data_IF_997233262979
#
_entry.id   IF_997233262979
#
_cell.length_a   1.000
_cell.length_b   1.000
_cell.length_c   1.000
_cell.angle_alpha   90.00
_cell.angle_beta   90.00
_cell.angle_gamma   90.00
#
_symmetry.space_group_name_H-M   'P 1'
#
loop_
_entity.id
_entity.type
_entity.pdbx_description
1 polymer ?
#
# COMPACT_ATOMS: atom_id res chain seq x y z
N UNK A 1 -7.58 38.37 -3.53
CA UNK A 1 -7.42 36.70 -3.23
C UNK A 1 -8.58 36.40 -3.33
N UNK A 2 -8.92 34.89 -3.50
CA UNK A 2 -10.36 34.37 -3.77
C UNK A 2 -10.54 33.78 -1.85
N UNK A 3 -11.42 33.60 -1.32
CA UNK A 3 -11.99 33.33 -0.08
C UNK A 3 -10.94 31.74 0.17
N UNK A 4 -10.54 31.37 1.52
CA UNK A 4 -10.41 30.10 1.84
C UNK A 4 -11.50 28.98 1.76
N UNK A 5 -10.97 27.93 1.41
CA UNK A 5 -11.93 26.59 1.59
C UNK A 5 -11.93 26.53 3.24
N UNK A 6 -13.35 26.28 3.73
CA UNK A 6 -13.65 26.58 4.81
C UNK A 6 -14.34 24.76 5.47
N UNK A 7 -14.16 24.42 6.18
CA UNK A 7 -14.54 23.28 6.91
C UNK A 7 -14.24 23.14 7.90
N UNK A 8 -15.11 21.98 8.66
CA UNK A 8 -14.87 21.69 10.11
C UNK A 8 -13.34 21.24 10.18
N UNK A 9 -13.26 20.49 9.57
CA UNK A 9 -11.80 19.27 9.25
C UNK A 9 -11.36 19.20 7.51
N UNK A 10 -10.16 19.76 7.80
CA UNK A 10 -9.33 19.46 6.22
C UNK A 10 -8.68 18.35 6.81
N UNK A 11 -8.89 16.89 5.49
CA UNK A 11 -7.99 15.70 5.67
C UNK A 11 -6.93 16.09 4.13
N UNK A 12 -5.47 15.96 4.40
CA UNK A 12 -4.74 16.04 3.05
C UNK A 12 -4.28 14.66 2.98
N UNK A 13 -4.87 14.06 1.78
CA UNK A 13 -4.56 13.18 0.84
C UNK A 13 -5.71 12.11 1.15
N UNK A 14 -6.19 11.90 -0.04
CA UNK A 14 -7.47 10.80 -0.85
C UNK A 14 -7.15 9.52 -0.59
N UNK A 15 -6.31 8.86 -0.17
CA UNK A 15 -6.17 7.38 0.13
C UNK A 15 -6.70 6.81 1.23
N UNK A 16 -6.97 6.13 1.50
CA UNK A 16 -8.24 4.51 2.52
C UNK A 16 -7.78 5.45 3.24
N UNK A 17 -6.76 5.86 4.56
CA UNK A 17 -7.13 6.59 5.64
C UNK A 17 -7.81 8.21 5.82
N UNK A 18 -7.11 8.57 4.70
CA UNK A 18 -8.06 9.85 4.74
C UNK A 18 -9.31 10.09 4.42
N UNK A 19 -9.87 9.03 3.53
CA UNK A 19 -10.91 8.72 2.91
C UNK A 19 -12.25 7.53 4.43
N UNK A 20 -11.56 6.78 5.07
CA UNK A 20 -12.19 6.06 5.92
C UNK A 20 -12.19 7.08 7.17
N UNK A 21 -11.44 7.75 7.12
CA UNK A 21 -11.49 8.84 8.36
C UNK A 21 -12.81 10.44 7.48
N UNK A 22 -12.84 10.81 6.28
CA UNK A 22 -13.30 11.40 6.20
C UNK A 22 -14.74 10.51 6.29
N UNK A 23 -15.15 9.26 6.10
CA UNK A 23 -16.54 9.22 5.90
C UNK A 23 -17.03 8.71 7.15
N UNK A 24 -16.26 8.75 8.72
CA UNK A 24 -16.78 8.19 9.77
C UNK A 24 -16.38 9.62 10.25
N UNK A 25 -15.96 10.91 10.04
CA UNK A 25 -16.27 12.16 10.39
C UNK A 25 -17.92 12.77 9.95
N UNK A 26 -17.90 12.76 8.51
CA UNK A 26 -19.07 12.93 7.68
C UNK A 26 -20.58 12.77 8.72
N UNK A 27 -20.22 11.06 8.79
CA UNK A 27 -21.28 10.27 9.56
C UNK A 27 -21.46 10.76 10.61
N UNK A 28 -20.53 11.54 11.11
CA UNK A 28 -20.67 12.05 12.84
C UNK A 28 -21.60 13.73 12.58
N UNK A 29 -21.46 14.18 10.91
CA UNK A 29 -21.75 15.63 10.91
C UNK A 29 -21.27 16.68 10.55
N UNK A 30 -19.69 16.22 10.36
CA UNK A 30 -18.78 17.35 10.40
C UNK A 30 -18.89 17.50 8.90
N UNK A 31 -18.63 19.08 8.41
CA UNK A 31 -18.42 19.13 7.17
C UNK A 31 -16.76 19.21 7.27
N UNK A 32 -16.34 18.26 5.99
CA UNK A 32 -15.28 17.88 5.96
C UNK A 32 -15.14 18.44 4.57
N UNK A 33 -13.58 18.44 3.97
CA UNK A 33 -12.99 18.74 2.86
C UNK A 33 -11.78 17.80 2.62
N UNK A 34 -11.36 17.16 1.82
CA UNK A 34 -10.14 16.52 1.18
C UNK A 34 -9.63 16.87 -0.16
N UNK A 35 -8.27 17.13 0.45
CA UNK A 35 -7.44 17.68 -0.68
C UNK A 35 -6.54 16.72 -1.05
N UNK A 36 -6.21 16.57 -2.15
CA UNK A 36 -5.70 15.26 -3.19
C UNK A 36 -5.02 15.91 -3.98
N UNK A 37 -3.67 15.45 -4.11
CA UNK A 37 -2.49 16.31 -5.26
C UNK A 37 -3.07 15.75 -6.14
N UNK A 38 -3.53 14.41 -6.73
CA UNK A 38 -3.60 14.55 -8.19
C UNK A 38 -5.20 13.88 -8.33
N UNK A 39 -5.15 13.57 -10.07
CA UNK A 39 -6.53 13.88 -10.75
C UNK A 39 -7.91 12.37 -9.91
N UNK A 40 -8.72 12.76 -10.21
CA UNK A 40 -9.81 11.31 -10.08
C UNK A 40 -9.12 9.88 -11.01
N UNK A 41 -9.88 8.87 -10.88
CA UNK A 41 -9.64 7.61 -11.62
C UNK A 41 -10.90 7.12 -11.85
N UNK A 42 -10.90 6.86 -13.16
CA UNK A 42 -11.64 5.90 -13.86
C UNK A 42 -11.08 4.61 -14.24
N UNK A 43 -11.87 3.63 -13.46
CA UNK A 43 -11.55 2.48 -13.04
C UNK A 43 -11.05 1.61 -15.06
N UNK A 44 -12.40 2.10 -15.37
CA UNK A 44 -12.37 1.11 -17.18
C UNK A 44 -11.35 1.49 -17.88
N UNK A 45 -11.10 3.00 -17.55
CA UNK A 45 -9.56 3.88 -18.40
C UNK A 45 -8.55 3.05 -18.24
N UNK A 46 -8.37 3.53 -16.27
CA UNK A 46 -7.33 2.88 -15.82
C UNK A 46 -6.75 1.03 -16.72
N UNK A 47 -7.76 0.07 -16.85
CA UNK A 47 -7.75 -1.29 -17.21
C UNK A 47 -7.71 -1.24 -18.68
N UNK A 48 -7.94 0.02 -19.69
CA UNK A 48 -7.66 -0.28 -20.83
C UNK A 48 -6.60 0.15 -21.12
N UNK A 49 -5.48 1.45 -20.18
CA UNK A 49 -4.41 2.02 -20.20
C UNK A 49 -3.51 0.79 -19.75
N UNK A 50 -3.95 0.05 -18.62
CA UNK A 50 -3.19 -1.25 -18.11
C UNK A 50 -2.90 -2.19 -19.57
N UNK A 51 -4.38 -3.07 -19.91
CA UNK A 51 -4.01 -3.54 -21.31
C UNK A 51 -3.04 -3.33 -22.67
N UNK A 52 -3.02 -1.92 -22.55
CA UNK A 52 -2.54 -1.33 -23.39
C UNK A 52 -0.94 -0.74 -23.10
N UNK A 53 -0.65 -1.21 -22.12
CA UNK A 53 0.75 -0.85 -21.38
C UNK A 53 1.73 -1.75 -22.19
N UNK A 54 2.94 -1.14 -22.07
CA UNK A 54 4.22 -2.42 -22.73
C UNK A 54 4.67 -3.03 -21.18
N UNK A 55 4.98 -2.11 -20.59
CA UNK A 55 5.09 -3.20 -18.94
C UNK A 55 4.22 -3.02 -18.38
N UNK A 56 3.76 -4.52 -17.93
CA UNK A 56 2.84 -4.51 -16.64
C UNK A 56 3.17 -4.40 -15.66
N UNK A 57 3.23 -2.82 -14.70
CA UNK A 57 3.99 -2.95 -13.40
C UNK A 57 2.87 -1.95 -12.73
N UNK A 58 2.87 -2.25 -11.23
CA UNK A 58 2.12 -1.11 -10.23
C UNK A 58 1.85 -0.29 -10.90
N UNK A 59 2.13 1.25 -11.64
CA UNK A 59 2.16 2.41 -11.97
C UNK A 59 1.13 2.48 -13.10
N UNK A 60 1.92 0.94 -14.01
CA UNK A 60 1.32 1.14 -15.53
C UNK A 60 -0.59 1.48 -15.85
N UNK A 61 -1.19 1.41 -15.37
CA UNK A 61 -2.44 2.11 -15.41
C UNK A 61 -2.75 3.04 -15.55
N UNK A 62 -1.94 4.11 -14.73
CA UNK A 62 -2.34 5.18 -13.88
C UNK A 62 -1.35 6.55 -14.57
N UNK A 63 -1.30 7.01 -15.39
CA UNK A 63 -0.67 8.46 -16.36
C UNK A 63 0.33 9.00 -14.94
N UNK A 64 1.60 9.15 -15.33
CA UNK A 64 2.13 10.77 -14.37
C UNK A 64 1.65 11.90 -14.89
N UNK A 65 1.95 12.66 -13.77
CA UNK A 65 1.36 14.10 -13.97
C UNK A 65 2.67 14.77 -13.02
N UNK A 66 2.63 15.65 -14.06
CA UNK A 66 3.97 16.89 -13.69
C UNK A 66 3.77 17.61 -12.39
N UNK A 67 2.38 17.83 -12.01
CA UNK A 67 2.08 18.85 -10.53
C UNK A 67 2.09 17.79 -9.47
N UNK A 68 1.91 16.74 -9.90
CA UNK A 68 1.52 15.17 -8.69
C UNK A 68 2.47 14.31 -8.93
N UNK A 69 4.00 14.30 -9.37
CA UNK A 69 5.17 12.99 -10.18
C UNK A 69 5.33 12.08 -8.17
N UNK A 70 5.19 11.13 -8.84
CA UNK A 70 5.62 9.96 -8.06
C UNK A 70 6.74 8.75 -8.53
N UNK A 71 6.91 8.10 -7.58
CA UNK A 71 8.52 6.96 -7.88
C UNK A 71 7.45 5.93 -8.48
N UNK A 72 8.42 5.34 -9.51
CA UNK A 72 7.82 4.16 -10.67
C UNK A 72 8.89 3.38 -10.34
N UNK A 73 8.23 1.91 -10.72
CA UNK A 73 9.26 0.89 -10.61
C UNK A 73 10.45 0.72 -11.40
N UNK A 74 9.86 0.98 -12.67
CA UNK A 74 11.17 1.32 -13.74
C UNK A 74 11.99 2.57 -13.66
N UNK A 75 11.57 3.56 -12.50
CA UNK A 75 12.50 4.53 -12.72
C UNK A 75 12.79 4.71 -10.97
N UNK A 76 13.60 5.13 -10.57
CA UNK A 76 13.36 4.45 -8.77
C UNK A 76 14.33 5.86 -8.39
N UNK A 77 14.88 7.05 -9.69
CA UNK A 77 15.38 7.74 -9.28
C UNK A 77 14.70 9.13 -10.04
N UNK A 78 13.67 8.87 -10.86
CA UNK A 78 13.38 9.97 -11.34
C UNK A 78 12.15 11.20 -10.48
N UNK A 79 11.29 10.66 -9.30
CA UNK A 79 11.02 11.13 -8.39
C UNK A 79 11.53 11.54 -6.80
N UNK A 80 12.24 9.94 -6.39
CA UNK A 80 13.09 10.31 -5.49
C UNK A 80 14.45 10.60 -5.37
N UNK A 81 14.96 11.60 -4.78
CA UNK A 81 16.40 11.62 -4.23
C UNK A 81 16.93 10.79 -3.50
N UNK A 82 17.50 9.61 -3.93
CA UNK A 82 18.31 8.40 -3.37
C UNK A 82 19.45 8.39 -3.18
N UNK A 83 19.55 8.62 -1.63
CA UNK A 83 20.61 8.44 -1.06
C UNK A 83 21.04 6.97 0.08
N UNK A 84 22.37 6.74 0.10
CA UNK A 84 22.54 5.56 1.10
C UNK A 84 22.71 4.54 0.66
N UNK A 85 23.03 3.63 1.21
CA UNK A 85 24.16 2.24 0.47
C UNK A 85 22.66 1.48 -0.24
N UNK A 86 21.35 1.08 0.36
CA UNK A 86 20.27 0.63 -0.14
C UNK A 86 19.25 1.55 -0.50
N UNK A 87 18.60 1.67 -2.15
CA UNK A 87 18.06 2.48 -2.43
C UNK A 87 16.38 1.94 -2.35
N UNK A 88 15.83 2.84 -1.88
CA UNK A 88 14.27 3.10 -1.89
C UNK A 88 13.53 2.39 -2.71
N UNK A 89 12.74 1.21 -3.03
CA UNK A 89 11.84 0.88 -3.64
C UNK A 89 10.59 0.94 -3.99
N UNK A 90 9.95 1.48 -3.02
CA UNK A 90 8.40 1.18 -2.75
C UNK A 90 8.06 2.30 -3.14
N UNK A 91 6.61 2.47 -4.45
CA UNK A 91 6.06 3.38 -4.88
C UNK A 91 4.75 2.84 -4.41
N UNK A 92 3.83 4.85 -4.62
CA UNK A 92 2.64 4.98 -4.14
C UNK A 92 1.92 5.70 -5.20
N UNK A 93 0.30 5.78 -5.30
CA UNK A 93 -0.16 6.92 -6.04
C UNK A 93 -0.42 8.01 -5.38
N UNK A 94 -0.07 8.96 -5.85
CA UNK A 94 -0.87 10.60 -5.63
C UNK A 94 -1.96 11.30 -6.36
N UNK A 95 -2.83 10.27 -5.96
CA UNK A 95 -4.31 10.40 -7.08
C UNK A 95 -5.70 10.19 -6.33
N UNK A 96 -6.85 10.46 -6.72
CA UNK A 96 -7.92 10.33 -5.41
C UNK A 96 -7.92 8.59 -5.56
N UNK A 97 -7.99 8.04 -4.06
CA UNK A 97 -8.56 6.72 -3.60
C UNK A 97 -6.78 6.27 -3.53
N UNK A 98 -5.75 6.94 -3.37
CA UNK A 98 -4.41 6.51 -3.44
C UNK A 98 -3.83 5.51 -3.36
N UNK A 99 -2.64 4.72 -2.90
CA UNK A 99 -2.00 3.57 -3.41
C UNK A 99 -3.09 2.09 -3.39
N UNK A 100 -3.81 2.26 -2.84
CA UNK A 100 -5.17 0.93 -2.69
C UNK A 100 -5.51 0.79 -3.83
N UNK A 101 -5.43 1.82 -4.96
CA UNK A 101 -5.96 1.20 -6.61
C UNK A 101 -4.83 -0.16 -6.40
N UNK A 102 -3.16 -0.17 -6.69
CA UNK A 102 -2.52 -1.13 -7.24
C UNK A 102 -1.76 -2.00 -5.48
N UNK A 103 -2.15 -2.02 -4.69
CA UNK A 103 -2.17 -2.75 -3.47
C UNK A 103 -2.69 -4.37 -3.80
N UNK A 104 -2.22 -5.57 -3.16
CA UNK A 104 -2.49 -6.68 -3.28
C UNK A 104 -4.27 -7.01 -2.87
N UNK A 105 -4.26 -5.75 -1.55
CA UNK A 105 -5.65 -6.61 -0.66
C UNK A 105 -5.35 -7.20 0.57
N UNK A 106 -4.02 -7.35 0.63
CA UNK A 106 -3.83 -8.54 2.07
C UNK A 106 -4.12 -7.47 3.06
N UNK A 107 -4.69 -7.90 4.29
CA UNK A 107 -4.95 -7.56 5.59
C UNK A 107 -5.20 -7.76 6.48
N UNK A 108 -4.03 -8.27 7.13
CA UNK A 108 -3.04 -8.88 8.19
C UNK A 108 -3.55 -8.01 9.74
N UNK A 109 -3.62 -8.40 10.81
CA UNK A 109 -3.19 -7.80 11.94
C UNK A 109 -1.98 -7.98 12.35
N UNK A 110 -1.35 -7.02 12.89
CA UNK A 110 -0.05 -6.79 13.70
C UNK A 110 -0.84 -8.48 15.08
N UNK A 111 0.40 -8.53 15.24
CA UNK A 111 0.36 -9.43 16.54
C UNK A 111 0.83 -8.58 18.22
N UNK A 112 -0.18 -9.56 19.09
CA UNK A 112 0.33 -9.03 20.26
C UNK A 112 1.49 -8.54 21.02
N UNK A 113 2.53 -9.21 20.47
CA UNK A 113 3.97 -9.30 20.42
C UNK A 113 4.73 -7.87 19.88
N UNK A 114 3.64 -7.60 18.59
CA UNK A 114 4.20 -6.14 17.92
C UNK A 114 4.20 -4.72 18.14
N UNK A 115 3.70 -5.13 19.66
CA UNK A 115 3.10 -3.62 20.48
C UNK A 115 4.22 -3.59 21.63
N UNK A 116 5.03 -4.53 22.03
CA UNK A 116 5.47 -5.08 22.86
C UNK A 116 7.20 -5.55 22.59
N UNK A 117 7.75 -5.19 20.99
CA UNK A 117 9.16 -5.51 20.95
C UNK A 117 10.25 -5.48 21.82
N UNK A 118 10.40 -4.13 22.55
CA UNK A 118 11.72 -3.45 23.26
C UNK A 118 11.15 -4.51 24.58
N UNK A 119 9.93 -4.84 25.49
CA UNK A 119 10.13 -5.02 26.19
C UNK A 119 10.16 -6.50 26.23
N UNK A 120 9.91 -7.44 25.39
CA UNK A 120 9.99 -8.90 25.01
C UNK A 120 11.08 -9.15 24.41
N UNK A 121 11.70 -8.47 23.80
CA UNK A 121 12.51 -9.13 22.81
C UNK A 121 14.11 -7.89 22.80
N UNK A 122 13.83 -7.07 23.60
CA UNK A 122 15.02 -6.24 23.92
C UNK A 122 15.68 -5.28 22.42
N UNK A 123 14.36 -5.16 21.48
CA UNK A 123 14.98 -4.39 20.22
C UNK A 123 13.69 -3.82 19.88
N UNK A 124 13.64 -2.62 19.10
CA UNK A 124 13.05 -1.93 18.60
C UNK A 124 12.28 -0.87 19.36
N UNK A 125 11.12 -0.89 19.66
CA UNK A 125 10.26 0.29 20.58
C UNK A 125 8.81 -0.49 20.88
N UNK A 126 8.10 -0.21 21.95
CA UNK A 126 7.41 -0.58 22.42
C UNK A 126 5.87 0.98 21.60
N UNK A 127 5.00 0.04 21.50
CA UNK A 127 3.43 0.87 20.87
C UNK A 127 3.14 1.42 22.42
N UNK A 128 3.15 2.59 22.60
CA UNK A 128 2.45 3.37 23.57
C UNK A 128 0.57 2.58 23.96
N UNK A 129 0.60 1.71 22.86
CA UNK A 129 -1.05 0.99 23.03
C UNK A 129 -0.91 -0.03 22.90
N UNK A 130 -1.64 -0.99 23.78
CA UNK A 130 -1.61 -2.61 23.21
C UNK A 130 -2.48 -3.00 22.07
N UNK A 131 -2.54 -3.97 21.77
CA UNK A 131 -3.36 -5.05 20.69
C UNK A 131 -4.54 -4.57 20.83
N UNK A 132 -5.06 -5.34 22.27
CA UNK A 132 -6.16 -5.07 22.47
C UNK A 132 -6.98 -3.52 22.70
N UNK A 133 -6.58 -2.84 22.64
CA UNK A 133 -6.70 -1.87 22.66
C UNK A 133 -6.91 -1.14 21.11
N UNK A 134 -6.36 -1.90 20.23
CA UNK A 134 -6.17 -1.78 18.79
C UNK A 134 -7.35 -2.41 17.86
N UNK A 135 -7.69 -3.76 18.54
CA UNK A 135 -8.63 -5.10 17.64
C UNK A 135 -10.07 -4.90 17.70
N UNK A 136 -10.84 -3.74 18.50
CA UNK A 136 -11.52 -3.12 17.99
C UNK A 136 -11.65 -2.44 16.75
N UNK A 137 -10.45 -1.51 16.80
CA UNK A 137 -10.52 -0.96 15.44
C UNK A 137 -9.98 -1.59 14.30
N UNK A 138 -9.35 -2.94 14.53
CA UNK A 138 -8.86 -4.00 13.35
C UNK A 138 -10.41 -4.56 12.99
N UNK A 139 -11.35 -5.10 13.61
CA UNK A 139 -12.60 -5.33 13.43
C UNK A 139 -13.68 -4.58 12.65
N UNK A 140 -13.68 -3.07 13.12
CA UNK A 140 -14.87 -2.29 11.65
C UNK A 140 -13.78 -1.94 10.75
N UNK A 141 -12.62 -1.73 11.19
CA UNK A 141 -11.72 -1.94 9.48
C UNK A 141 -11.82 -3.35 8.49
N UNK A 142 -12.01 -4.57 9.20
CA UNK A 142 -12.29 -5.58 8.21
C UNK A 142 -13.63 -5.42 7.97
N UNK A 143 -14.84 -4.98 8.57
CA UNK A 143 -16.33 -5.09 7.86
C UNK A 143 -16.14 -3.78 6.77
N UNK A 144 -15.52 -2.67 6.76
CA UNK A 144 -15.56 -1.70 6.23
C UNK A 144 -14.55 -2.10 4.86
N UNK A 145 -13.54 -2.65 4.98
CA UNK A 145 -12.82 -3.14 3.72
C UNK A 145 -13.79 -4.30 2.92
N UNK A 146 -14.19 -5.16 3.67
CA UNK A 146 -15.02 -6.31 3.01
C UNK A 146 -13.40 -7.53 2.67
N UNK A 147 -13.20 -7.81 4.27
CA UNK A 147 -11.75 -8.50 4.53
C UNK A 147 -12.15 -10.33 4.76
N UNK A 148 -12.03 -10.70 3.50
CA UNK A 148 -12.52 -12.66 3.48
C UNK A 148 -11.20 -13.22 4.89
N UNK A 149 -11.60 -13.67 5.63
CA UNK A 149 -10.39 -14.88 6.40
C UNK A 149 -11.15 -15.78 6.96
N UNK A 150 -10.38 -16.57 7.24
CA UNK A 150 -10.95 -17.47 7.82
C UNK A 150 -10.64 -17.38 9.54
N UNK A 151 -11.81 -17.41 10.19
CA UNK A 151 -11.74 -17.47 11.60
C UNK A 151 -11.73 -18.48 12.86
N UNK A 152 -11.67 -19.86 12.10
CA UNK A 152 -11.73 -20.85 12.35
C UNK A 152 -10.02 -21.37 13.20
N UNK A 153 -9.27 -20.29 12.16
CA UNK A 153 -8.26 -20.23 12.38
C UNK A 153 -7.42 -19.39 13.20
N UNK A 154 -6.52 -19.71 13.78
CA UNK A 154 -5.44 -19.08 15.00
C UNK A 154 -4.32 -18.15 13.87
N UNK A 155 -3.85 -16.84 14.00
CA UNK A 155 -3.11 -16.66 12.82
C UNK A 155 -2.25 -15.67 13.81
N UNK A 156 -2.40 -16.19 15.01
CA UNK A 156 -1.46 -15.41 15.97
C UNK A 156 -2.38 -13.81 16.76
N UNK A 157 -3.13 -13.40 16.30
CA UNK A 157 -3.90 -11.97 16.40
C UNK A 157 -5.61 -12.07 16.93
N UNK A 158 -5.85 -12.05 18.23
CA UNK A 158 -6.77 -12.90 18.78
C UNK A 158 -7.79 -11.61 18.52
N UNK A 159 -9.28 -12.32 18.23
CA UNK A 159 -10.06 -11.52 17.65
C UNK A 159 -11.09 -11.76 18.75
N UNK A 160 -12.20 -10.21 18.45
CA UNK A 160 -13.86 -10.30 18.92
C UNK A 160 -14.75 -10.57 18.02
N UNK A 161 -14.50 -10.41 16.91
CA UNK A 161 -15.17 -10.72 16.08
C UNK A 161 -14.68 -11.33 14.35
N UNK A 162 -15.72 -12.15 14.16
CA UNK A 162 -15.12 -13.00 12.75
C UNK A 162 -15.21 -11.98 11.88
N UNK A 163 -14.61 -12.29 10.88
CA UNK A 163 -14.12 -11.61 9.12
C UNK A 163 -15.97 -12.01 8.62
N UNK A 164 -15.87 -10.51 7.85
CA UNK A 164 -17.70 -10.47 7.52
C UNK A 164 -17.28 -11.27 6.07
N UNK A 165 -16.56 -12.15 5.91
CA UNK A 165 -16.57 -13.21 4.61
C UNK A 165 -15.62 -13.93 4.78
N UNK A 166 -16.20 -15.20 4.36
CA UNK A 166 -15.33 -16.79 4.74
C UNK A 166 -14.27 -16.60 3.88
N UNK A 167 -13.20 -17.22 4.08
CA UNK A 167 -11.74 -17.37 3.19
C UNK A 167 -12.12 -17.60 1.94
N UNK A 168 -11.66 -17.13 0.43
CA UNK A 168 -10.93 -17.49 -0.61
C UNK A 168 -10.43 -18.99 -0.78
N UNK A 169 -10.97 -20.04 -1.63
CA UNK A 169 -10.41 -21.41 -1.13
C UNK A 169 -8.95 -21.32 -1.56
N UNK A 170 -7.99 -22.20 -1.04
CA UNK A 170 -6.32 -22.25 -1.45
C UNK A 170 -6.80 -23.10 -2.92
N UNK A 171 -5.56 -22.45 -3.78
CA UNK A 171 -5.43 -22.80 -5.18
C UNK A 171 -4.60 -23.96 -5.04
N UNK A 172 -4.56 -25.22 -6.27
CA UNK A 172 -3.78 -26.17 -6.29
C UNK A 172 -2.31 -26.27 -5.80
N UNK A 173 -1.68 -24.80 -6.23
CA UNK A 173 -0.45 -24.30 -5.73
C UNK A 173 -0.28 -24.60 -4.56
N UNK A 174 -1.59 -23.61 -3.45
CA UNK A 174 -1.01 -23.63 -2.27
C UNK A 174 -1.30 -24.99 -1.40
N UNK A 175 -1.98 -26.04 -2.19
CA UNK A 175 -2.50 -26.88 -1.20
C UNK A 175 -1.12 -28.09 -1.14
N UNK A 176 -0.06 -28.12 -2.49
CA UNK A 176 0.84 -29.01 -2.88
C UNK A 176 2.07 -28.34 -1.94
N UNK A 177 2.11 -26.70 -2.00
CA UNK A 177 3.06 -26.01 -0.85
C UNK A 177 2.37 -26.37 0.66
N UNK A 178 1.08 -26.75 1.00
CA UNK A 178 1.09 -26.48 2.57
C UNK A 178 1.30 -28.47 2.61
N UNK A 179 1.52 -29.35 1.75
CA UNK A 179 1.82 -30.75 1.57
C UNK A 179 3.34 -30.92 2.17
N UNK A 180 4.27 -29.59 1.23
CA UNK A 180 5.96 -29.06 1.65
C UNK A 180 5.96 -28.42 2.63
N UNK A 181 5.13 -27.97 3.42
CA UNK A 181 5.35 -27.24 4.40
C UNK A 181 5.47 -28.46 5.92
N UNK A 182 4.29 -29.04 5.78
CA UNK A 182 3.48 -29.97 6.86
C UNK A 182 5.10 -31.21 7.22
N UNK A 183 6.04 -31.13 6.06
CA UNK A 183 7.39 -32.11 6.25
C UNK A 183 8.11 -31.25 7.06
N UNK A 184 8.33 -29.96 7.24
CA UNK A 184 9.09 -29.10 8.10
C UNK A 184 8.37 -28.64 9.01
N UNK A 185 7.20 -29.35 9.37
CA UNK A 185 6.31 -28.67 10.62
C UNK A 185 5.64 -27.18 10.95
N UNK A 186 5.91 -26.82 9.65
CA UNK A 186 5.27 -25.60 9.35
C UNK A 186 3.57 -25.59 8.50
N UNK A 187 3.14 -24.40 8.60
CA UNK A 187 1.69 -24.50 7.96
C UNK A 187 1.63 -23.38 7.27
N UNK A 188 0.57 -23.90 6.13
CA UNK A 188 0.25 -22.62 5.28
C UNK A 188 -1.17 -22.02 5.57
N UNK A 189 -1.67 -20.94 5.82
CA UNK A 189 -2.59 -20.40 5.89
C UNK A 189 -3.07 -19.54 4.90
N UNK A 190 -4.58 -19.40 4.83
CA UNK A 190 -5.23 -18.25 3.59
C UNK A 190 -4.83 -17.25 4.83
N UNK A 191 -4.32 -16.15 3.72
CA UNK A 191 -4.24 -14.48 4.03
C UNK A 191 -5.50 -14.00 4.12
N UNK A 192 -5.57 -13.43 5.22
CA UNK A 192 -6.87 -12.02 5.35
C UNK A 192 -6.73 -11.63 4.16
N UNK A 193 -7.85 -10.90 3.24
CA UNK A 193 -7.60 -10.23 2.32
C UNK A 193 -8.98 -8.85 1.99
N UNK A 194 -8.82 -7.97 1.89
CA UNK A 194 -9.78 -6.85 1.25
C UNK A 194 -10.39 -7.41 -0.09
N UNK A 195 -10.98 -8.60 -0.33
CA UNK A 195 -11.37 -9.16 -1.70
C UNK A 195 -12.53 -10.04 -1.37
N UNK A 196 -13.73 -10.17 -1.98
CA UNK A 196 -14.95 -10.54 -1.68
C UNK A 196 -14.94 -12.43 -2.32
N UNK A 197 -15.13 -12.92 -1.21
CA UNK A 197 -15.55 -14.23 -1.60
C UNK A 197 -17.35 -14.79 -1.89
N UNK A 198 -18.15 -13.25 -1.62
CA UNK A 198 -19.19 -13.91 -1.75
C UNK A 198 -19.71 -12.01 -2.47
N UNK A 199 -20.78 -11.61 -3.06
CA UNK A 199 -20.87 -9.81 -3.07
C UNK A 199 -21.03 -9.69 -1.55
N UNK A 200 -20.46 -8.13 -1.58
CA UNK A 200 -20.29 -7.16 -0.62
C UNK A 200 -19.85 -5.83 -0.80
N UNK A 201 -21.40 -4.99 0.20
CA UNK A 201 -21.09 -4.06 -0.14
C UNK A 201 -21.00 -3.11 -1.66
N UNK A 202 -22.20 -3.96 -2.50
CA UNK A 202 -22.30 -3.60 -3.76
C UNK A 202 -21.57 -4.29 -4.73
N UNK A 203 -20.13 -3.91 -4.28
CA UNK A 203 -19.22 -5.01 -4.90
C UNK A 203 -19.49 -6.77 -5.35
N UNK A 204 -18.71 -7.15 -6.44
CA UNK A 204 -19.41 -8.24 -6.93
C UNK A 204 -17.75 -9.37 -6.15
N UNK A 205 -18.04 -10.87 -6.38
CA UNK A 205 -17.63 -11.25 -5.54
C UNK A 205 -15.80 -12.27 -6.73
N UNK A 206 -15.07 -11.98 -6.02
CA UNK A 206 -13.79 -12.20 -7.38
C UNK A 206 -13.86 -13.47 -8.08
N UNK A 207 -13.49 -13.29 -9.53
CA UNK A 207 -13.84 -13.97 -10.68
C UNK A 207 -12.41 -14.60 -10.95
N UNK A 208 -11.09 -14.15 -9.97
CA UNK A 208 -9.72 -14.58 -10.22
C UNK A 208 -9.17 -14.27 -11.37
N UNK A 209 -9.34 -12.88 -11.63
CA UNK A 209 -8.47 -12.16 -12.45
C UNK A 209 -7.24 -12.22 -12.96
N UNK A 210 -6.31 -12.11 -11.80
CA UNK A 210 -4.59 -12.70 -11.66
C UNK A 210 -4.12 -11.42 -11.90
N UNK A 211 -4.92 -10.16 -11.62
CA UNK A 211 -4.11 -8.80 -11.66
C UNK A 211 -4.71 -7.74 -10.79
N UNK A 212 -4.49 -8.55 -9.51
CA UNK A 212 -4.81 -7.80 -8.02
C UNK A 212 -3.90 -6.08 -7.93
N UNK A 213 -2.55 -6.53 -8.55
CA UNK A 213 -1.83 -5.42 -8.62
C UNK A 213 -1.98 -5.45 -10.37
N UNK A 214 -1.43 -4.78 -10.83
CA UNK A 214 -1.71 -3.31 -10.53
C UNK A 214 -3.34 -2.61 -10.22
N UNK A 215 -4.56 -3.44 -11.12
CA UNK A 215 -6.07 -2.86 -11.23
C UNK A 215 -6.58 -4.23 -11.08
N UNK A 216 -8.11 -4.41 -10.21
CA UNK A 216 -8.67 -5.42 -10.49
C UNK A 216 -9.90 -4.80 -11.04
N UNK A 217 -10.43 -5.44 -12.42
CA UNK A 217 -11.10 -4.75 -13.69
C UNK A 217 -12.60 -4.63 -12.91
N UNK A 218 -12.92 -5.59 -11.86
CA UNK A 218 -14.69 -5.67 -11.28
C UNK A 218 -14.63 -5.05 -10.18
N UNK A 219 -13.79 -4.29 -9.46
CA UNK A 219 -13.66 -3.73 -7.96
C UNK A 219 -13.71 -4.88 -7.00
N UNK A 220 -13.52 -6.41 -7.43
CA UNK A 220 -13.49 -7.44 -6.07
C UNK A 220 -12.53 -7.29 -5.05
N UNK A 221 -11.87 -6.49 -5.47
CA UNK A 221 -10.77 -6.63 -4.29
C UNK A 221 -11.25 -4.80 -4.23
N UNK A 222 -11.24 -4.69 -2.46
CA UNK A 222 -11.50 -3.50 -2.20
C UNK A 222 -10.14 -2.33 -3.05
N UNK A 223 -10.64 -0.79 -2.99
CA UNK A 223 -9.64 0.02 -2.96
C UNK A 223 -10.41 1.41 -2.79
N UNK A 224 -9.67 2.38 -2.38
CA UNK A 224 -10.36 3.82 -1.68
C UNK A 224 -11.50 4.05 -2.14
N UNK A 225 -11.72 3.85 -3.48
CA UNK A 225 -12.61 4.72 -3.93
C UNK A 225 -13.84 4.05 -3.78
N UNK A 226 -14.29 3.02 -2.55
CA UNK A 226 -15.67 2.83 -2.50
C UNK A 226 -16.05 3.39 -0.83
N UNK A 227 -14.63 4.03 -0.22
CA UNK A 227 -15.26 5.34 0.65
C UNK A 227 -14.85 6.47 -0.02
N UNK A 228 -14.31 6.86 -0.95
CA UNK A 228 -14.46 8.11 -2.03
C UNK A 228 -15.82 8.29 -2.14
N UNK A 229 -16.65 7.49 -2.73
CA UNK A 229 -17.98 7.28 -3.27
C UNK A 229 -18.88 7.12 -1.88
N UNK A 230 -18.92 6.77 -0.64
CA UNK A 230 -19.30 6.50 0.39
C UNK A 230 -19.77 8.41 1.35
N UNK A 231 -17.90 8.60 1.21
CA UNK A 231 -17.83 10.03 1.36
C UNK A 231 -18.70 10.99 0.80
N UNK A 232 -18.74 10.75 -0.65
CA UNK A 232 -19.05 12.20 -1.45
C UNK A 232 -20.39 11.97 -1.47
N UNK A 233 -20.96 11.03 -0.90
CA UNK A 233 -22.88 10.78 -0.79
C UNK A 233 -23.17 11.21 0.60
N UNK A 234 -22.14 11.54 1.61
CA UNK A 234 -22.08 12.29 2.82
C UNK A 234 -22.36 13.38 2.85
N UNK A 235 -21.80 14.08 1.41
CA UNK A 235 -21.32 15.76 1.46
C UNK A 235 -20.00 15.98 1.53
N UNK A 236 -18.69 15.22 1.92
CA UNK A 236 -17.31 15.65 1.66
C UNK A 236 -17.48 16.25 0.59
N UNK A 237 -16.30 17.30 0.61
CA UNK A 237 -15.94 17.57 -0.30
C UNK A 237 -14.68 17.20 -0.91
N UNK A 238 -13.93 16.49 -2.22
CA UNK A 238 -12.56 16.27 -2.49
C UNK A 238 -12.19 17.10 -3.38
N UNK A 239 -11.04 18.10 -3.14
CA UNK A 239 -10.71 18.56 -4.17
C UNK A 239 -9.73 18.60 -4.51
N UNK A 240 -9.90 17.44 -5.74
CA UNK A 240 -8.42 16.88 -6.38
C UNK A 240 -7.55 17.95 -7.06
N UNK A 241 -6.30 17.83 -7.23
CA UNK A 241 -5.28 18.51 -8.36
C UNK A 241 -5.05 19.77 -7.06
N UNK A 242 -4.77 19.20 -5.85
CA UNK A 242 -4.82 20.43 -4.66
C UNK A 242 -3.38 19.92 -4.20
N UNK A 243 -2.33 20.34 -4.65
CA UNK A 243 -1.18 20.00 -3.94
C UNK A 243 -0.78 20.14 -2.90
N UNK A 244 -0.99 20.07 -2.01
CA UNK A 244 -0.63 20.66 -0.30
C UNK A 244 1.13 20.92 -0.08
N UNK A 245 1.70 21.96 0.00
CA UNK A 245 2.81 21.89 0.13
C UNK A 245 3.15 23.00 1.82
N UNK A 246 2.40 23.61 2.52
CA UNK A 246 2.79 24.47 3.39
C UNK A 246 1.36 24.07 4.62
N UNK A 247 1.97 23.77 6.10
CA UNK A 247 0.99 23.91 6.76
C UNK A 247 1.47 25.23 7.64
N UNK A 248 0.29 26.43 7.61
CA UNK A 248 0.74 27.12 8.62
C UNK A 248 -0.24 27.17 10.32
N UNK A 249 1.04 27.61 11.04
CA UNK A 249 0.77 27.78 12.42
C UNK A 249 0.69 29.15 12.94
N UNK A 250 0.00 29.54 14.39
CA UNK A 250 0.43 30.64 14.28
C UNK A 250 1.55 30.65 15.36
N UNK A 251 1.26 31.65 16.30
CA UNK A 251 2.27 32.11 17.36
C UNK A 251 2.37 30.67 18.78
N UNK A 252 0.58 30.41 18.69
CA UNK A 252 0.95 29.73 20.06
C UNK A 252 0.75 28.38 19.74
N UNK A 253 1.48 27.78 18.45
CA UNK A 253 1.65 26.60 18.21
C UNK A 253 0.37 25.68 17.40
N UNK A 254 -0.62 26.54 17.08
CA UNK A 254 -1.92 25.94 16.72
C UNK A 254 -1.93 25.71 15.16
N UNK A 255 -2.53 25.07 14.38
CA UNK A 255 -2.42 24.73 12.54
C UNK A 255 -4.09 25.72 13.01
N UNK A 256 -3.36 26.66 11.28
CA UNK A 256 -4.63 27.72 11.22
C UNK A 256 -5.06 27.58 9.87
N UNK A 257 -4.11 26.29 9.07
CA UNK A 257 -4.46 26.02 7.61
C UNK A 257 -3.21 25.47 6.86
N UNK A 258 -3.63 25.46 5.40
CA UNK A 258 -2.70 24.78 4.67
C UNK A 258 -3.02 25.47 3.42
N UNK A 259 -1.39 25.72 2.62
CA UNK A 259 -1.82 26.48 1.16
C UNK A 259 -1.29 24.80 0.49
N UNK A 260 -2.26 25.12 -0.79
CA UNK A 260 -2.13 24.34 -1.95
C UNK A 260 -1.98 24.64 -2.98
N UNK A 261 -0.84 24.26 -3.85
CA UNK A 261 -1.02 24.96 -5.74
C UNK A 261 -1.83 23.87 -6.49
N UNK A 262 -2.74 24.69 -7.23
CA UNK A 262 -3.38 23.77 -8.51
C UNK A 262 -1.96 24.05 -9.87
N UNK A 263 -2.58 23.01 -10.65
CA UNK A 263 -1.94 22.72 -11.69
C UNK A 263 -1.73 24.02 -13.31
N UNK A 264 -2.55 25.00 -12.98
CA UNK A 264 -2.80 26.43 -13.28
C UNK A 264 -2.06 27.30 -12.69
N UNK A 265 -1.15 26.56 -11.89
CA UNK A 265 -0.05 27.51 -10.90
C UNK A 265 -0.83 28.61 -9.61
N UNK A 266 -2.17 28.55 -9.74
CA UNK A 266 -3.05 28.86 -8.72
C UNK A 266 -2.44 28.58 -7.62
N UNK A 267 -1.99 29.23 -6.56
CA UNK A 267 -2.10 29.01 -5.01
C UNK A 267 -3.30 29.50 -4.25
N UNK A 268 -3.61 28.34 -3.29
CA UNK A 268 -5.40 28.55 -2.65
C UNK A 268 -4.84 28.04 -1.16
N UNK A 269 -6.19 28.35 -0.46
CA UNK A 269 -5.74 28.33 0.90
C UNK A 269 -7.06 27.48 1.86
N UNK A 270 -6.79 26.75 2.41
CA UNK A 270 -7.94 25.76 3.33
C UNK A 270 -7.72 26.50 4.78
N UNK A 271 -8.91 26.09 5.26
CA UNK A 271 -8.69 26.31 7.13
C UNK A 271 -9.64 25.35 7.87
N UNK A 272 -9.61 25.34 8.81
CA UNK A 272 -10.67 24.06 9.58
C UNK A 272 -10.35 24.22 10.93
N UNK A 273 -11.03 23.70 12.01
CA UNK A 273 -10.79 23.61 13.36
C UNK A 273 -9.82 22.16 13.69
N UNK A 274 -10.38 21.28 12.75
CA UNK A 274 -8.96 20.73 12.72
C UNK A 274 -8.62 19.72 11.35
N UNK A 275 -7.00 19.28 11.19
CA UNK A 275 -6.48 18.67 10.32
C UNK A 275 -6.10 17.76 10.28
N UNK A 276 -6.12 17.08 9.71
CA UNK A 276 -5.48 15.31 9.43
C UNK A 276 -4.85 15.49 8.06
N UNK A 277 -3.36 14.51 8.47
CA UNK A 277 -2.17 14.49 7.21
C UNK A 277 -2.53 13.20 6.91
N UNK A 278 -3.00 12.44 5.93
CA UNK A 278 -2.85 11.34 5.47
C UNK A 278 -2.25 10.85 3.98
N UNK A 279 -1.20 11.67 3.65
CA UNK A 279 -0.37 11.97 2.83
C UNK A 279 0.04 11.01 2.11
N UNK A 280 0.60 9.61 2.64
CA UNK A 280 1.74 8.48 2.26
C UNK A 280 2.83 8.42 3.17
N UNK A 281 3.57 7.56 3.96
CA UNK A 281 4.37 7.47 4.92
C UNK A 281 5.77 8.59 4.03
N UNK A 282 5.82 9.11 2.67
CA UNK A 282 6.96 9.83 2.33
C UNK A 282 6.47 11.64 1.89
N UNK A 283 5.50 11.43 1.77
CA UNK A 283 4.33 13.24 1.67
C UNK A 283 3.94 13.31 3.08
N UNK A 284 3.53 13.13 3.93
CA UNK A 284 3.30 13.54 5.31
C UNK A 284 4.47 14.08 5.85
N UNK A 285 5.84 13.46 6.25
CA UNK A 285 7.07 14.06 6.50
C UNK A 285 7.17 14.89 6.22
N UNK A 286 7.20 15.29 4.36
CA UNK A 286 7.71 15.84 3.43
C UNK A 286 7.13 17.23 3.70
N UNK A 287 5.78 17.42 3.74
CA UNK A 287 5.29 18.59 3.94
C UNK A 287 5.43 19.05 4.96
N UNK A 288 5.68 18.19 6.10
CA UNK A 288 5.75 18.79 7.62
C UNK A 288 7.07 19.40 7.86
N UNK A 289 8.01 19.06 7.00
CA UNK A 289 9.29 19.39 6.77
C UNK A 289 9.39 20.88 6.02
N UNK A 290 9.04 20.93 5.11
CA UNK A 290 8.90 21.93 4.23
C UNK A 290 8.61 23.02 4.88
N UNK A 291 7.46 22.96 5.91
CA UNK A 291 6.81 23.71 5.98
C UNK A 291 7.58 24.72 7.12
N UNK A 292 8.34 25.56 6.83
CA UNK A 292 9.48 26.33 7.59
C UNK A 292 9.26 27.65 7.84
N UNK A 293 9.24 28.05 9.30
CA UNK A 293 9.42 29.87 9.31
C UNK A 293 10.18 29.63 9.65
N UNK A 294 10.96 31.07 10.68
CA UNK A 294 11.78 31.69 11.48
C UNK A 294 11.96 31.14 12.97
N UNK A 295 10.44 30.78 13.13
CA UNK A 295 10.23 30.06 14.30
C UNK A 295 10.46 28.70 14.84
N UNK A 296 10.09 27.73 13.36
CA UNK A 296 10.17 26.83 12.72
C UNK A 296 11.29 26.16 11.97
N UNK A 297 12.56 26.27 12.11
CA UNK A 297 13.69 26.25 10.83
C UNK A 297 13.58 24.91 10.23
N UNK A 298 13.27 24.08 11.62
CA UNK A 298 13.26 22.64 11.07
C UNK A 298 11.87 21.79 10.68
N UNK A 299 11.12 22.83 9.98
CA UNK A 299 9.75 22.28 9.69
C UNK A 299 8.62 22.42 11.03
N UNK A 300 7.25 21.85 10.51
CA UNK A 300 5.96 22.08 11.73
C UNK A 300 5.91 20.22 12.31
N UNK A 301 5.55 20.71 13.59
CA UNK A 301 5.35 19.10 14.14
C UNK A 301 7.38 18.57 14.82
N UNK A 302 8.45 19.10 13.96
CA UNK A 302 9.18 18.28 14.12
C UNK A 302 10.41 18.94 15.33
N UNK A 303 10.11 19.24 16.78
CA UNK A 303 10.27 19.20 18.02
C UNK A 303 11.01 18.22 18.33
N UNK A 304 10.98 17.32 18.05
CA UNK A 304 11.79 15.85 18.58
C UNK A 304 12.91 15.33 17.34
N UNK A 305 13.11 16.48 15.95
CA UNK A 305 13.84 15.38 15.12
C UNK A 305 13.70 14.35 14.28
N UNK A 306 12.22 13.65 14.96
CA UNK A 306 11.31 12.35 14.24
C UNK A 306 10.83 12.63 13.03
N UNK A 307 10.13 13.20 12.59
CA UNK A 307 9.27 13.57 11.29
C UNK A 307 10.40 13.20 10.34
N UNK A 308 10.01 12.41 9.25
CA UNK A 308 11.04 11.53 8.36
C UNK A 308 11.80 10.51 8.89
N UNK A 309 12.18 10.39 10.32
CA UNK A 309 13.08 9.41 10.90
C UNK A 309 12.53 8.36 11.14
N UNK A 310 13.37 7.05 11.19
CA UNK A 310 12.18 5.45 11.60
C UNK A 310 11.58 5.51 10.18
N UNK A 311 12.09 5.60 8.67
CA UNK A 311 11.43 4.98 7.88
C UNK A 311 11.19 3.48 7.86
N UNK A 312 10.30 2.82 7.53
CA UNK A 312 10.51 1.19 7.77
C UNK A 312 9.32 1.01 6.29
N UNK A 313 9.92 0.19 5.45
CA UNK A 313 9.28 -0.89 4.69
C UNK A 313 9.79 -2.52 5.30
N UNK A 314 9.16 -3.34 4.21
CA UNK A 314 9.31 -4.74 4.19
C UNK A 314 10.71 -5.22 3.39
N UNK A 315 12.36 -5.07 3.97
CA UNK A 315 12.75 -5.79 2.82
C UNK A 315 12.33 -6.84 2.38
N UNK A 316 12.01 -7.40 1.00
CA UNK A 316 11.48 -8.06 0.42
C UNK A 316 12.79 -9.48 -0.09
N UNK A 317 12.63 -10.89 0.39
CA UNK A 317 13.86 -11.69 -0.12
C UNK A 317 12.91 -12.56 -1.33
N UNK A 318 13.09 -12.62 -2.42
CA UNK A 318 12.36 -13.47 -3.30
C UNK A 318 12.97 -14.31 -3.58
N UNK A 319 12.80 -15.90 -3.31
CA UNK A 319 13.13 -17.08 -3.20
C UNK A 319 11.97 -17.69 -5.08
N UNK A 320 12.92 -18.25 -5.94
CA UNK A 320 11.64 -19.05 -6.89
C UNK A 320 12.34 -19.76 -8.09
N UNK A 321 11.96 -21.25 -8.00
CA UNK A 321 12.38 -22.12 -8.64
C UNK A 321 11.26 -23.08 -9.94
N UNK A 322 11.48 -23.71 -10.20
CA UNK A 322 11.08 -24.68 -11.59
C UNK A 322 10.78 -26.12 -10.10
N UNK A 323 9.30 -26.72 -9.79
CA UNK A 323 8.68 -27.78 -9.20
C UNK A 323 8.97 -28.48 -10.13
N UNK A 324 9.14 -29.87 -9.53
CA UNK A 324 9.02 -31.31 -9.99
C UNK A 324 7.78 -31.51 -11.26
N UNK A 325 6.88 -31.26 -10.29
CA UNK A 325 5.53 -31.15 -10.45
C UNK A 325 5.02 -29.84 -11.42
N UNK A 326 3.55 -29.84 -11.98
CA UNK A 326 3.10 -28.67 -12.28
C UNK A 326 2.31 -28.49 -11.43
N UNK A 327 2.26 -27.37 -11.14
CA UNK A 327 1.44 -26.35 -9.78
C UNK A 327 0.71 -25.72 -10.71
N UNK A 328 0.58 -25.03 -11.92
CA UNK A 328 -0.27 -23.73 -12.77
C UNK A 328 -0.43 -22.76 -11.68
N UNK A 329 0.41 -22.09 -11.51
CA UNK A 329 0.24 -20.42 -10.93
C UNK A 329 -0.76 -19.58 -11.92
N UNK A 330 -0.84 -18.66 -12.11
CA UNK A 330 -1.52 -17.95 -12.72
C UNK A 330 -3.29 -17.96 -12.92
N UNK A 331 -3.48 -18.76 -11.75
CA UNK A 331 -5.48 -19.16 -11.67
C UNK A 331 -5.77 -18.59 -10.46
N UNK A 332 -5.19 -17.82 -9.97
CA UNK A 332 -5.94 -17.18 -8.61
C UNK A 332 -5.60 -15.82 -8.16
N UNK A 333 -5.91 -14.81 -7.63
CA UNK A 333 -5.59 -13.35 -6.89
C UNK A 333 -4.01 -14.03 -6.48
N UNK A 334 -3.04 -12.67 -7.06
CA UNK A 334 -1.73 -12.98 -7.12
C UNK A 334 -1.16 -13.52 -5.87
N UNK A 335 -1.41 -13.18 -4.68
CA UNK A 335 -1.57 -13.97 -3.62
C UNK A 335 -2.67 -14.50 -2.66
N UNK A 336 -2.75 -15.77 -2.16
CA UNK A 336 -3.87 -16.24 -1.74
C UNK A 336 -3.61 -17.47 -0.23
N UNK A 337 -2.38 -17.41 -0.16
CA UNK A 337 -1.93 -18.12 0.93
C UNK A 337 -0.33 -17.81 1.19
N UNK A 338 -0.14 -18.20 2.87
CA UNK A 338 0.96 -18.18 3.37
C UNK A 338 1.13 -18.73 4.34
N UNK A 339 2.79 -18.97 4.96
CA UNK A 339 3.31 -19.66 5.78
C UNK A 339 3.67 -18.14 7.23
N UNK A 340 3.05 -18.27 8.16
CA UNK A 340 2.51 -17.02 9.05
C UNK A 340 3.35 -17.75 10.39
N UNK A 341 3.49 -18.85 10.48
CA UNK A 341 4.69 -19.56 11.62
C UNK A 341 5.96 -18.86 12.03
N UNK A 342 6.09 -18.13 10.79
CA UNK A 342 7.73 -17.38 11.26
C UNK A 342 7.04 -15.41 12.02
N UNK A 343 6.22 -15.37 12.23
CA UNK A 343 5.95 -13.73 12.34
C UNK A 343 6.09 -13.53 13.92
N UNK A 344 6.76 -14.46 14.48
CA UNK A 344 6.95 -14.52 16.17
C UNK A 344 7.73 -15.58 16.72
N UNK A 345 8.72 -15.02 17.94
CA UNK A 345 9.05 -16.23 18.51
C UNK A 345 10.11 -15.37 19.15
N UNK A 346 10.99 -16.30 19.89
CA UNK A 346 12.33 -16.14 20.99
C UNK A 346 13.60 -15.27 20.00
N UNK A 347 14.02 -15.94 19.01
CA UNK A 347 14.48 -15.81 17.75
C UNK A 347 14.21 -14.08 17.58
N UNK A 348 13.57 -13.24 17.46
CA UNK A 348 13.11 -11.45 17.46
C UNK A 348 13.98 -11.31 17.99
N UNK A 349 14.88 -11.49 19.62
CA UNK A 349 15.76 -10.59 20.13
C UNK A 349 16.84 -10.86 19.00
N UNK A 350 17.33 -11.52 18.18
CA UNK A 350 18.50 -11.83 17.18
C UNK A 350 18.47 -11.42 16.14
N UNK A 351 17.15 -11.83 15.23
CA UNK A 351 16.79 -11.64 13.53
C UNK A 351 15.42 -11.71 13.57
N UNK A 352 15.01 -10.83 12.74
CA UNK A 352 13.94 -10.21 12.27
C UNK A 352 12.99 -11.58 12.25
N UNK A 353 11.56 -11.13 12.44
CA UNK A 353 10.63 -12.09 11.82
C UNK A 353 10.12 -11.37 10.23
N UNK A 354 9.34 -12.72 10.04
CA UNK A 354 8.92 -12.55 8.14
C UNK A 354 7.61 -13.43 7.81
N UNK A 355 6.59 -12.91 7.66
CA UNK A 355 5.98 -13.92 6.83
C UNK A 355 6.71 -14.65 5.37
N UNK A 356 6.12 -16.04 4.75
CA UNK A 356 6.58 -16.35 3.38
C UNK A 356 5.06 -16.43 2.88
N UNK A 357 4.67 -15.36 1.60
CA UNK A 357 3.61 -15.17 1.02
C UNK A 357 4.38 -16.35 -0.14
N UNK A 358 3.40 -17.30 -0.52
CA UNK A 358 3.10 -17.86 -1.60
C UNK A 358 2.79 -17.28 -2.77
N UNK A 359 3.26 -17.12 -3.92
CA UNK A 359 2.43 -16.79 -4.87
C UNK A 359 2.18 -17.37 -5.93
N UNK A 360 1.13 -16.56 -6.91
CA UNK A 360 0.81 -17.33 -7.71
C UNK A 360 0.33 -16.68 -9.04
N UNK A 361 1.14 -15.24 -8.96
CA UNK A 361 1.65 -14.74 -10.39
C UNK A 361 3.09 -15.12 -10.98
N UNK A 362 3.17 -16.90 -11.03
CA UNK A 362 4.74 -17.04 -10.61
C UNK A 362 5.90 -16.60 -10.83
N UNK A 363 6.50 -16.15 -11.22
CA UNK A 363 8.22 -15.57 -11.87
C UNK A 363 7.56 -14.34 -12.36
N UNK A 364 6.68 -13.72 -12.47
CA UNK A 364 6.31 -12.36 -12.36
C UNK A 364 7.57 -11.03 -12.06
N UNK A 365 6.88 -10.94 -10.30
CA UNK A 365 7.70 -10.30 -9.60
C UNK A 365 9.24 -10.35 -10.08
N UNK A 366 9.68 -11.65 -9.86
CA UNK A 366 10.99 -11.97 -10.29
C UNK A 366 11.53 -11.20 -11.86
N UNK A 367 10.67 -10.96 -12.52
CA UNK A 367 11.35 -10.36 -14.03
C UNK A 367 11.20 -11.28 -14.66
N UNK A 368 10.54 -12.51 -14.84
CA UNK A 368 10.31 -13.37 -16.05
C UNK A 368 9.25 -13.97 -15.94
N UNK A 369 8.27 -13.03 -16.20
CA UNK A 369 6.45 -13.28 -16.78
C UNK A 369 6.16 -14.07 -17.91
N UNK A 370 5.52 -14.55 -17.91
CA UNK A 370 5.10 -15.33 -19.26
C UNK A 370 5.39 -14.70 -20.98
N UNK A 371 5.46 -13.64 -20.62
CA UNK A 371 5.23 -13.09 -21.66
C UNK A 371 6.94 -12.64 -22.04
N UNK A 372 7.77 -12.55 -21.53
CA UNK A 372 9.15 -12.32 -21.04
C UNK A 372 9.89 -13.80 -21.70
N UNK A 373 9.39 -14.82 -20.63
CA UNK A 373 9.78 -16.09 -21.06
C UNK A 373 9.59 -16.30 -22.51
N UNK A 374 7.62 -16.08 -23.28
CA UNK A 374 7.88 -16.07 -24.69
C UNK A 374 8.93 -15.82 -25.65
N UNK A 375 8.93 -14.13 -25.07
CA UNK A 375 9.93 -13.36 -26.14
C UNK A 375 11.47 -14.11 -26.36
N UNK A 376 12.04 -14.29 -25.33
CA UNK A 376 13.08 -15.18 -25.21
C UNK A 376 13.15 -16.81 -25.96
N UNK A 377 12.41 -17.22 -25.74
CA UNK A 377 11.70 -18.48 -26.35
C UNK A 377 11.74 -18.44 -28.11
N UNK A 378 10.94 -17.36 -28.52
CA UNK A 378 10.86 -16.86 -29.67
C UNK A 378 12.17 -16.65 -30.11
N UNK A 379 12.98 -15.60 -29.03
CA UNK A 379 14.48 -15.26 -29.94
C UNK A 379 15.28 -16.48 -30.10
N UNK A 380 15.42 -17.79 -29.30
CA UNK A 380 16.00 -18.58 -29.45
C UNK A 380 15.56 -19.87 -30.35
N UNK A 381 14.87 -19.03 -31.26
CA UNK A 381 14.19 -19.99 -32.18
C UNK A 381 13.22 -21.19 -32.12
N UNK A 382 12.53 -20.82 -31.13
CA UNK A 382 11.23 -21.92 -30.75
C UNK A 382 10.01 -21.14 -31.72
N UNK A 383 8.91 -22.32 -32.14
CA UNK A 383 8.03 -21.67 -33.01
C UNK A 383 7.15 -22.97 -32.80
N UNK A 384 6.19 -22.34 -32.89
CA UNK A 384 4.15 -23.62 -33.45
C UNK A 384 4.54 -24.20 -31.57
N UNK A 385 4.23 -25.54 -32.42
CA UNK A 385 4.07 -26.60 -31.03
C UNK A 385 4.80 -26.64 -29.90
N UNK A 386 6.49 -26.30 -30.66
CA UNK A 386 7.36 -26.68 -29.58
C UNK A 386 7.46 -25.40 -28.84
N UNK A 387 7.45 -24.02 -29.21
CA UNK A 387 7.03 -23.14 -28.32
C UNK A 387 5.90 -23.22 -26.94
N UNK A 388 4.76 -24.06 -27.65
CA UNK A 388 3.38 -24.30 -26.54
C UNK A 388 4.35 -25.31 -25.32
N UNK A 389 5.60 -26.28 -25.85
CA UNK A 389 5.77 -27.33 -25.14
C UNK A 389 6.79 -26.33 -23.88
N UNK A 390 7.43 -25.93 -24.41
CA UNK A 390 8.60 -25.29 -23.52
C UNK A 390 7.98 -23.82 -22.32
N UNK A 391 6.50 -23.00 -22.97
CA UNK A 391 5.85 -22.35 -22.30
C UNK A 391 5.25 -23.47 -21.19
N UNK A 392 4.88 -24.54 -21.30
CA UNK A 392 3.86 -25.12 -20.80
C UNK A 392 5.21 -25.72 -19.43
N UNK A 393 5.74 -26.18 -20.15
CA UNK A 393 6.96 -26.97 -19.21
C UNK A 393 7.96 -26.07 -18.21
N UNK A 394 7.75 -24.76 -18.35
CA UNK A 394 8.07 -23.72 -17.49
C UNK A 394 6.94 -23.03 -16.74
N UNK A 395 6.15 -22.45 -17.46
CA UNK A 395 5.13 -21.68 -16.92
C UNK A 395 4.37 -22.32 -15.54
N UNK A 396 3.65 -23.69 -16.08
CA UNK A 396 3.15 -24.46 -15.02
C UNK A 396 3.68 -24.91 -14.01
N UNK A 397 5.03 -25.01 -14.19
CA UNK A 397 5.62 -25.55 -12.96
C UNK A 397 6.23 -23.95 -11.42
N UNK A 398 6.20 -23.03 -12.07
CA UNK A 398 6.97 -21.90 -11.36
C UNK A 398 6.55 -22.02 -10.02
N UNK A 399 7.10 -21.65 -9.28
CA UNK A 399 6.98 -21.72 -7.86
C UNK A 399 7.52 -20.24 -7.17
N UNK A 400 7.05 -19.43 -6.54
CA UNK A 400 8.01 -18.39 -5.79
C UNK A 400 7.03 -18.20 -4.37
N UNK A 401 8.41 -17.96 -3.37
CA UNK A 401 7.67 -16.78 -2.38
C UNK A 401 8.42 -15.57 -2.11
N UNK A 402 7.66 -14.97 -1.51
CA UNK A 402 8.30 -13.48 -1.08
C UNK A 402 7.87 -13.44 0.40
N UNK A 403 9.30 -13.65 1.20
CA UNK A 403 9.78 -13.29 2.60
C UNK A 403 9.84 -11.89 2.39
N UNK A 404 8.64 -11.44 3.63
CA UNK A 404 8.55 -10.07 3.92
C UNK A 404 9.23 -9.85 4.96
N UNK A 405 10.26 -9.48 5.61
CA UNK A 405 11.01 -8.98 6.99
C UNK A 405 10.68 -8.09 7.50
N UNK A 406 10.63 -8.02 8.84
CA UNK A 406 10.77 -7.21 9.44
C UNK A 406 12.31 -5.86 9.43
N UNK A 407 11.61 -4.74 9.64
CA UNK A 407 12.77 -4.06 9.91
C UNK A 407 12.14 -2.93 10.97
N UNK A 408 13.34 -2.49 11.69
CA UNK A 408 13.03 -2.29 12.24
C UNK A 408 13.40 -0.62 12.81
N UNK A 409 12.82 0.36 13.78
CA UNK A 409 12.88 1.47 13.73
C UNK A 409 14.19 2.05 13.74
N UNK A 410 15.08 2.93 12.42
CA UNK A 410 16.23 3.72 12.72
C UNK A 410 16.25 4.84 12.01
N UNK A 411 16.69 5.82 13.40
CA UNK A 411 16.35 7.14 12.63
C UNK A 411 17.17 7.83 11.74
N UNK A 412 18.06 7.10 10.88
CA UNK A 412 18.91 7.06 9.99
C UNK A 412 18.24 6.81 8.65
N UNK A 413 17.38 5.70 8.65
CA UNK A 413 16.34 5.53 8.02
C UNK A 413 15.59 6.47 7.43
N UNK A 414 15.30 7.37 6.60
CA UNK A 414 14.77 8.76 6.53
C UNK A 414 14.13 9.62 5.11
N UNK A 415 13.36 10.85 6.12
CA UNK A 415 13.11 11.28 4.80
C UNK A 415 13.21 12.33 4.51
N UNK A 416 13.44 13.50 3.45
CA UNK A 416 13.74 14.74 3.84
C UNK A 416 13.28 15.11 2.54
N UNK A 417 12.96 16.73 2.41
CA UNK A 417 12.91 17.47 1.36
C UNK A 417 14.19 18.00 0.71
N UNK A 418 14.42 18.05 -0.37
CA UNK A 418 15.40 18.04 -1.49
C UNK A 418 15.56 19.23 -2.06
N UNK A 419 15.42 20.37 -1.10
CA UNK A 419 15.40 21.83 -1.62
C UNK A 419 16.49 22.38 -3.22
N UNK A 420 17.01 21.71 -3.20
CA UNK A 420 18.16 21.91 -4.15
C UNK A 420 17.62 21.09 -5.18
N UNK A 421 16.92 20.12 -5.44
CA UNK A 421 16.10 19.85 -6.46
C UNK A 421 14.80 19.48 -6.13
N UNK A 422 13.65 20.48 -6.77
CA UNK A 422 12.67 20.82 -7.04
C UNK A 422 11.99 19.87 -8.04
N UNK A 423 10.74 19.10 -8.30
CA UNK A 423 10.35 18.78 -9.38
C UNK A 423 9.76 19.76 -10.42
N UNK A 424 9.09 19.18 -11.23
CA UNK A 424 8.60 20.24 -12.36
C UNK A 424 7.70 21.27 -11.73
N UNK A 425 7.75 21.02 -10.68
CA UNK A 425 6.30 22.09 -9.84
C UNK A 425 6.75 22.73 -9.05
N UNK A 426 7.97 22.81 -8.79
CA UNK A 426 8.74 23.38 -8.17
C UNK A 426 8.51 23.30 -6.16
N UNK A 427 8.02 21.65 -6.29
CA UNK A 427 7.72 21.37 -5.24
C UNK A 427 9.39 20.83 -4.67
N UNK A 428 9.99 20.44 -3.64
CA UNK A 428 11.36 19.69 -3.34
C UNK A 428 10.83 18.44 -3.39
N UNK A 429 11.74 17.59 -4.18
CA UNK A 429 11.78 16.44 -4.46
C UNK A 429 12.08 15.73 -3.42
N UNK A 430 11.40 14.01 -2.88
CA UNK A 430 11.78 13.31 -1.54
C UNK A 430 13.00 12.92 -1.47
N UNK A 431 14.27 13.58 -0.35
CA UNK A 431 15.22 12.95 -0.24
C UNK A 431 15.59 11.54 0.49
N UNK A 432 15.53 10.45 0.17
CA UNK A 432 15.47 9.64 0.94
C UNK A 432 16.50 8.68 1.41
#
# INVERSE_FOLDING_TARGET
MAEPLQANVVIVGAGVAGMLAAYKLAQAGAKVIVLEAGPPVNRHEAVATYRNAVAKTPESPYPDTFYAPRPTVLDLEGYYVQEGPVLFKSTYERRVGGTTWHWLGTALRHLPNDFRLHSLYGVGMDWPISYEQLEPWYSAAEQELGVAGDGTVDLGSPRSQDYPMKALPLTYLDKQVAVAAAQLGLRVYVTPQARNSRTFDGRPPCCGNATCVPICPIAAKYDASVHVRKALELGVQVIDRAVVHFVEVNQEGWVTGVRFKRPDGREERAVAQVFVLAAHAIETPKILLMSRTDALPNGVANSSDQVGRNLMDHPVQLSWALAREPLYPYRSPLENAGIEDLRDGAFRSQRSAFRMAIGEDGWSFPGTPPETLASRLIASGFRGQKLVEQMNAHVSRQIRFANLVEQLPDPENRITPAFDQPDAFGIPRPRI
#
